data_IF_430040572473
#
_entry.id   IF_430040572473
#
_cell.length_a   1.000
_cell.length_b   1.000
_cell.length_c   1.000
_cell.angle_alpha   90.00
_cell.angle_beta   90.00
_cell.angle_gamma   90.00
#
_symmetry.space_group_name_H-M   'P 1'
#
loop_
_entity.id
_entity.type
_entity.pdbx_description
1 polymer ?
#
# COMPACT_ATOMS: atom_id res chain seq x y z
N UNK A 1 -10.95 3.60 -7.10
CA UNK A 1 -10.01 4.43 -7.64
C UNK A 1 -8.96 3.59 -8.27
N UNK A 2 -8.00 4.14 -8.87
CA UNK A 2 -6.81 3.78 -9.32
C UNK A 2 -6.10 4.71 -9.36
N UNK A 3 -4.81 3.97 -8.61
CA UNK A 3 -3.11 4.98 -8.78
C UNK A 3 -2.34 4.43 -10.00
N UNK A 4 -1.59 4.76 -10.70
CA UNK A 4 -0.69 4.43 -11.21
C UNK A 4 1.18 5.24 -11.22
N UNK A 5 1.83 4.93 -10.58
CA UNK A 5 2.87 5.23 -10.81
C UNK A 5 4.23 4.29 -10.32
N UNK A 6 5.23 4.83 -10.30
CA UNK A 6 6.68 4.26 -10.48
C UNK A 6 6.94 3.34 -8.77
N UNK A 7 7.07 2.12 -8.58
CA UNK A 7 7.37 1.59 -7.95
C UNK A 7 8.84 1.75 -7.18
N UNK A 8 8.77 2.45 -5.76
CA UNK A 8 10.01 3.27 -5.73
C UNK A 8 10.98 1.94 -4.47
N UNK A 9 9.85 1.35 -3.52
CA UNK A 9 10.31 0.86 -2.70
C UNK A 9 9.51 -0.31 -1.93
N UNK A 10 9.62 -1.31 -1.75
CA UNK A 10 8.93 -2.48 -0.76
C UNK A 10 9.70 -2.44 0.64
N UNK A 11 8.49 -1.98 0.74
CA UNK A 11 9.17 -1.82 2.96
C UNK A 11 9.00 -4.07 3.36
N UNK A 12 9.60 -4.01 4.14
CA UNK A 12 9.74 -5.55 4.74
C UNK A 12 8.37 -5.79 5.31
N UNK A 13 8.14 -7.14 5.05
CA UNK A 13 6.66 -7.84 5.47
C UNK A 13 6.25 -7.34 6.53
N UNK A 14 5.31 -7.03 6.90
CA UNK A 14 4.83 -7.11 8.53
C UNK A 14 3.82 -8.26 8.67
N UNK A 15 3.68 -9.05 9.59
CA UNK A 15 2.81 -10.28 9.80
C UNK A 15 2.43 -10.40 11.29
N UNK A 16 1.43 -10.29 11.56
CA UNK A 16 1.27 -10.73 13.51
C UNK A 16 -0.48 -11.34 13.61
N UNK A 17 -0.02 -12.22 14.72
CA UNK A 17 -1.19 -12.71 15.02
C UNK A 17 -1.94 -11.89 16.03
N UNK A 18 -3.76 -12.12 16.03
CA UNK A 18 -4.80 -11.78 16.57
C UNK A 18 -4.92 -12.66 18.22
N UNK A 19 -5.68 -12.12 19.01
CA UNK A 19 -5.75 -12.84 20.00
C UNK A 19 -7.05 -13.89 19.36
N UNK A 20 -7.32 -14.04 18.93
CA UNK A 20 -7.97 -15.20 18.07
C UNK A 20 -7.80 -16.06 17.09
N UNK A 21 -6.20 -15.86 17.09
CA UNK A 21 -5.05 -16.67 16.75
C UNK A 21 -5.41 -16.54 15.25
N UNK A 22 -5.49 -15.54 14.85
CA UNK A 22 -5.64 -15.54 13.00
C UNK A 22 -4.31 -14.37 13.07
N UNK A 23 -4.05 -15.30 11.73
CA UNK A 23 -2.39 -14.45 11.34
C UNK A 23 -3.01 -13.44 10.43
N UNK A 24 -2.51 -12.41 10.00
CA UNK A 24 -2.77 -11.38 9.27
C UNK A 24 -0.97 -10.88 8.56
N UNK A 25 -1.21 -10.69 7.27
CA UNK A 25 -0.02 -9.90 6.75
C UNK A 25 -0.35 -8.64 6.36
N UNK A 26 0.65 -7.74 5.97
CA UNK A 26 0.57 -6.38 5.50
C UNK A 26 1.97 -6.06 5.24
N UNK A 27 2.12 -5.33 3.98
CA UNK A 27 3.46 -5.20 3.40
C UNK A 27 2.76 -3.49 2.60
N UNK A 28 3.63 -2.45 2.90
CA UNK A 28 3.96 -1.21 2.36
C UNK A 28 4.85 -1.17 1.31
N UNK A 29 3.92 -0.57 -0.07
CA UNK A 29 4.98 -0.12 -0.89
C UNK A 29 5.14 1.78 -0.68
N UNK A 30 6.09 1.94 -1.30
CA UNK A 30 6.02 3.30 -1.75
C UNK A 30 5.97 3.63 -3.53
N UNK A 31 5.16 3.88 -3.86
CA UNK A 31 5.16 4.62 -5.60
C UNK A 31 5.16 6.10 -5.54
N UNK A 32 5.90 6.68 -6.71
CA UNK A 32 6.27 7.90 -6.86
C UNK A 32 5.03 8.25 -8.44
N UNK A 33 4.00 9.18 -7.95
CA UNK A 33 3.03 9.90 -8.70
C UNK A 33 4.18 9.74 -10.54
N UNK A 34 3.74 9.70 -11.47
CA UNK A 34 4.00 10.53 -12.49
C UNK A 34 3.14 11.95 -12.96
N UNK A 35 3.91 12.85 -12.11
CA UNK A 35 3.68 14.43 -12.46
C UNK A 35 4.66 15.26 -12.52
N UNK A 36 4.23 16.63 -13.09
CA UNK A 36 5.35 17.48 -13.25
C UNK A 36 5.65 17.35 -12.12
N UNK A 37 5.20 17.37 -10.98
CA UNK A 37 6.05 17.28 -9.38
C UNK A 37 5.50 16.12 -8.39
N UNK A 38 6.34 15.43 -9.02
CA UNK A 38 5.97 13.91 -8.27
C UNK A 38 5.92 13.72 -7.00
N UNK A 39 5.12 12.97 -6.08
CA UNK A 39 4.94 12.72 -4.71
C UNK A 39 4.83 11.09 -4.57
N UNK A 40 5.26 10.97 -3.14
CA UNK A 40 5.62 9.72 -2.71
C UNK A 40 4.31 9.44 -1.68
N UNK A 41 4.06 8.27 -2.08
CA UNK A 41 2.93 7.73 -1.58
C UNK A 41 3.06 6.59 -0.93
N UNK A 42 2.82 6.07 0.48
CA UNK A 42 2.84 4.79 1.03
C UNK A 42 1.65 4.38 1.03
N UNK A 43 1.60 3.22 0.37
CA UNK A 43 0.53 2.22 -0.14
C UNK A 43 0.55 0.78 0.91
N UNK A 44 -1.03 1.10 1.63
CA UNK A 44 -0.89 -0.67 2.43
C UNK A 44 -1.51 -1.46 1.62
N UNK A 45 -0.87 -3.18 0.97
CA UNK A 45 -1.00 -4.02 -0.02
C UNK A 45 -1.87 -5.27 1.05
N UNK A 46 -3.24 -5.02 0.39
CA UNK A 46 -3.95 -6.42 1.38
C UNK A 46 -3.32 -7.69 0.89
N UNK A 47 -3.46 -8.51 1.83
CA UNK A 47 -3.26 -9.54 2.27
C UNK A 47 -3.06 -10.95 0.50
N UNK A 48 -4.43 -10.31 0.05
CA UNK A 48 -4.44 -10.72 -1.17
C UNK A 48 -4.10 -10.28 -2.42
N UNK A 49 -2.96 -9.38 -2.48
CA UNK A 49 -2.60 -8.57 -3.70
C UNK A 49 -0.87 -8.72 -3.34
N UNK A 50 -0.76 -9.17 -2.11
CA UNK A 50 0.53 -9.09 -1.51
C UNK A 50 1.71 -9.96 -2.55
N UNK A 51 1.09 -11.46 -2.84
CA UNK A 51 1.73 -12.01 -4.27
C UNK A 51 1.59 -11.97 -5.47
N UNK A 52 0.96 -10.56 -5.61
CA UNK A 52 1.27 -9.63 -6.96
C UNK A 52 2.32 -8.90 -6.91
N UNK A 53 3.28 -8.80 -5.83
CA UNK A 53 4.39 -8.05 -5.45
C UNK A 53 5.67 -8.56 -6.02
N UNK A 54 5.26 -10.33 -5.91
CA UNK A 54 6.81 -10.38 -6.93
C UNK A 54 6.81 -10.81 -8.12
N UNK A 55 5.90 -9.64 -8.92
CA UNK A 55 5.85 -9.96 -10.35
C UNK A 55 6.56 -8.51 -10.90
N UNK A 56 6.53 -7.60 -9.52
CA UNK A 56 7.03 -6.70 -9.90
C UNK A 56 8.37 -6.13 -9.19
N UNK A 57 9.09 -5.16 -9.51
CA UNK A 57 10.79 -4.57 -9.31
C UNK A 57 10.30 -3.20 -9.22
N UNK A 58 11.56 -3.00 -8.21
CA UNK A 58 11.89 -1.19 -8.23
C UNK A 58 11.64 -0.28 -9.15
N UNK A 59 11.63 0.49 -9.69
CA UNK A 59 11.94 1.24 -11.19
C UNK A 59 10.47 0.76 -12.03
N UNK A 60 9.75 -0.25 -11.58
CA UNK A 60 8.41 -0.80 -12.71
C UNK A 60 7.39 0.28 -12.60
N UNK A 61 6.69 0.30 -13.68
CA UNK A 61 5.49 1.06 -13.29
C UNK A 61 3.96 -0.07 -12.77
N UNK A 62 3.79 0.65 -11.39
CA UNK A 62 2.51 -0.59 -11.37
C UNK A 62 1.18 0.66 -11.24
N UNK A 63 0.06 -0.56 -11.40
CA UNK A 63 -1.48 0.32 -11.53
C UNK A 63 -2.05 -0.70 -10.25
N UNK A 64 -2.29 0.17 -9.63
CA UNK A 64 -3.16 -0.70 -7.91
C UNK A 64 -4.65 0.33 -7.54
N UNK A 65 -5.27 -0.68 -7.69
CA UNK A 65 -6.77 -0.43 -7.00
C UNK A 65 -6.96 0.12 -5.80
N UNK A 66 -7.14 1.26 -5.70
CA UNK A 66 -6.98 1.54 -3.69
C UNK A 66 -8.20 2.32 -3.34
N UNK A 67 -8.15 2.31 -2.06
CA UNK A 67 -9.33 2.72 -0.92
C UNK A 67 -8.77 3.42 -0.07
N UNK A 68 -9.01 4.84 -0.22
CA UNK A 68 -8.67 5.88 0.82
C UNK A 68 -9.45 6.26 1.56
N UNK A 69 -9.42 6.15 2.86
CA UNK A 69 -9.89 5.96 4.27
C UNK A 69 -9.49 7.12 5.24
N UNK A 70 -9.98 7.51 6.01
CA UNK A 70 -9.25 8.18 7.18
C UNK A 70 -10.32 8.03 8.66
N UNK A 71 -9.37 8.45 9.52
CA UNK A 71 -9.81 7.77 10.62
C UNK A 71 -9.48 8.87 11.98
N UNK A 72 -10.67 9.35 12.63
CA UNK A 72 -9.88 10.49 13.56
C UNK A 72 -9.58 9.86 15.31
N UNK A 73 -8.57 10.43 15.52
CA UNK A 73 -8.43 9.60 17.03
C UNK A 73 -7.49 10.92 17.80
N UNK A 74 -8.39 11.19 18.87
CA UNK A 74 -7.98 11.91 19.82
C UNK A 74 -7.56 13.48 19.34
N UNK A 75 -8.71 13.66 18.21
CA UNK A 75 -8.85 15.39 17.56
C UNK A 75 -7.70 15.11 16.52
N UNK A 76 -6.88 14.02 16.14
CA UNK A 76 -6.76 13.94 14.76
C UNK A 76 -6.98 13.05 13.86
N UNK A 77 -6.31 13.14 12.75
CA UNK A 77 -6.90 12.77 11.52
C UNK A 77 -5.69 11.77 11.09
N UNK A 78 -6.12 10.56 10.62
CA UNK A 78 -4.91 9.56 9.73
C UNK A 78 -5.60 8.93 8.83
N UNK A 79 -4.68 9.29 7.33
CA UNK A 79 -5.24 8.95 6.27
C UNK A 79 -4.62 7.75 5.74
N UNK A 80 -5.29 6.51 5.58
CA UNK A 80 -4.93 5.34 5.01
C UNK A 80 -4.89 5.38 3.33
N UNK A 81 -4.03 4.74 2.92
CA UNK A 81 -4.07 4.22 1.32
C UNK A 81 -4.10 2.86 1.04
N UNK A 82 -5.33 1.77 0.83
CA UNK A 82 -4.95 0.84 0.94
C UNK A 82 -5.06 0.26 -0.78
N UNK A 83 -4.53 -0.97 -1.11
CA UNK A 83 -4.44 -1.47 -2.31
C UNK A 83 -5.14 -2.81 -2.46
N UNK A 84 -5.84 -2.91 -2.86
CA UNK A 84 -6.71 -4.14 -2.79
C UNK A 84 -6.38 -4.93 -4.23
N UNK A 85 -6.08 -4.72 -5.13
CA UNK A 85 -5.37 -4.96 -6.51
C UNK A 85 -4.18 -4.49 -6.93
N UNK A 86 -3.35 -5.43 -7.66
CA UNK A 86 -2.45 -4.64 -8.43
C UNK A 86 -2.46 -5.11 -9.72
#
# INVERSE_FOLDING_TARGET
MEIQGVLKQILPLESNETKSGKAWQKQTIIVETQETYPKLIAIEVSEKAISRLQDYQIGHTITCSINIESREYNGRWFTSVKAWKI
#
